data_IF_484226345210
#
_entry.id   IF_484226345210
#
_cell.length_a   1.000
_cell.length_b   1.000
_cell.length_c   1.000
_cell.angle_alpha   90.00
_cell.angle_beta   90.00
_cell.angle_gamma   90.00
#
_symmetry.space_group_name_H-M   'P 1'
#
loop_
_entity.id
_entity.type
_entity.pdbx_description
1 polymer ?
#
# COMPACT_ATOMS: atom_id res chain seq x y z
N UNK A 1 -6.22 0.40 -17.13
CA UNK A 1 -4.74 0.42 -17.61
C UNK A 1 -4.32 -0.92 -17.25
N UNK A 2 -4.20 -1.85 -17.92
CA UNK A 2 -3.79 -3.21 -18.92
C UNK A 2 -2.51 -3.33 -18.17
N UNK A 3 -1.98 -3.27 -16.71
CA UNK A 3 -0.71 -3.36 -16.01
C UNK A 3 -0.24 -4.77 -15.86
N UNK A 4 0.54 -5.40 -16.35
CA UNK A 4 1.06 -6.98 -15.64
C UNK A 4 0.09 -7.89 -16.30
N UNK A 5 -0.56 -7.96 -17.66
CA UNK A 5 -1.23 -9.22 -18.23
C UNK A 5 -0.95 -10.34 -17.87
N UNK A 6 0.60 -10.65 -17.94
CA UNK A 6 0.85 -12.35 -17.75
C UNK A 6 0.87 -13.00 -16.81
N UNK A 7 0.70 -11.92 -15.57
CA UNK A 7 0.67 -12.24 -13.48
C UNK A 7 -0.89 -12.48 -13.68
N UNK A 8 -1.87 -11.75 -14.21
CA UNK A 8 -2.79 -11.72 -14.26
C UNK A 8 -3.46 -13.08 -14.53
N UNK A 9 -3.22 -13.68 -16.03
CA UNK A 9 -3.59 -14.28 -16.77
C UNK A 9 -2.60 -15.75 -15.56
N UNK A 10 -1.50 -15.77 -14.98
CA UNK A 10 -1.15 -16.71 -13.71
C UNK A 10 -2.19 -17.02 -12.76
N UNK A 11 -2.57 -15.41 -12.23
CA UNK A 11 -3.11 -15.55 -10.93
C UNK A 11 -4.48 -15.88 -11.50
N UNK A 12 -5.51 -15.72 -12.58
CA UNK A 12 -6.82 -15.97 -12.99
C UNK A 12 -6.74 -18.24 -13.16
N UNK A 13 -5.66 -18.57 -13.79
CA UNK A 13 -5.43 -19.91 -13.87
C UNK A 13 -5.33 -20.68 -12.68
N UNK A 14 -4.94 -20.48 -11.35
CA UNK A 14 -5.12 -20.81 -9.91
C UNK A 14 -6.40 -20.85 -9.54
N UNK A 15 -7.26 -19.76 -9.84
CA UNK A 15 -8.61 -19.77 -9.72
C UNK A 15 -9.44 -20.62 -10.34
N UNK A 16 -9.15 -21.02 -11.54
CA UNK A 16 -10.03 -21.66 -12.64
C UNK A 16 -9.68 -23.46 -12.31
N UNK A 17 -8.05 -23.28 -11.66
CA UNK A 17 -8.00 -24.82 -11.35
C UNK A 17 -8.33 -25.19 -9.80
N UNK A 18 -8.98 -23.85 -9.05
CA UNK A 18 -9.45 -23.80 -7.59
C UNK A 18 -7.98 -24.68 -7.05
N UNK A 19 -6.90 -24.39 -7.19
CA UNK A 19 -5.66 -24.22 -6.94
C UNK A 19 -4.93 -22.90 -6.25
N UNK A 20 -5.50 -22.22 -5.23
CA UNK A 20 -4.61 -21.26 -4.95
C UNK A 20 -3.70 -21.14 -3.46
N UNK A 21 -2.00 -21.20 -4.09
CA UNK A 21 -1.41 -21.44 -3.11
C UNK A 21 -1.05 -20.23 -2.44
N UNK A 22 -0.55 -20.50 -0.86
CA UNK A 22 0.03 -18.75 -0.66
C UNK A 22 1.01 -18.37 -1.09
N UNK A 23 0.56 -16.48 -1.38
CA UNK A 23 1.27 -16.21 -2.76
C UNK A 23 2.22 -14.86 -1.92
N UNK A 24 3.43 -15.04 -2.52
CA UNK A 24 4.41 -13.28 -2.24
C UNK A 24 4.58 -12.38 -3.28
N UNK A 25 4.11 -11.40 -2.94
CA UNK A 25 3.97 -10.40 -3.90
C UNK A 25 5.02 -9.44 -3.90
N UNK A 26 6.05 -9.39 -4.22
CA UNK A 26 7.29 -8.88 -3.83
C UNK A 26 7.72 -7.79 -5.16
N UNK A 27 8.35 -7.04 -4.70
CA UNK A 27 8.83 -5.91 -5.72
C UNK A 27 9.21 -4.50 -5.70
N UNK A 28 9.33 -3.22 -5.98
CA UNK A 28 9.27 -1.97 -6.01
C UNK A 28 8.05 -1.42 -5.37
N UNK A 29 7.99 -0.64 -4.48
CA UNK A 29 7.06 0.56 -4.26
C UNK A 29 6.69 1.39 -5.39
N UNK A 30 5.18 1.18 -5.63
CA UNK A 30 4.62 1.71 -6.76
C UNK A 30 4.42 1.02 -8.39
N UNK A 31 4.65 -0.26 -7.97
CA UNK A 31 4.45 -1.45 -9.33
C UNK A 31 3.31 -1.78 -9.23
N UNK A 32 2.27 -1.71 -8.07
CA UNK A 32 1.08 -2.19 -8.41
C UNK A 32 0.38 -3.44 -7.85
N UNK A 33 1.37 -3.81 -6.45
CA UNK A 33 1.08 -5.34 -6.34
C UNK A 33 -0.04 -4.94 -5.50
N UNK A 34 -0.50 -4.14 -4.90
CA UNK A 34 -1.72 -4.10 -4.12
C UNK A 34 -3.19 -3.98 -5.05
N UNK A 35 -3.16 -3.85 -5.85
CA UNK A 35 -4.32 -3.59 -7.20
C UNK A 35 -4.54 -4.78 -7.67
N UNK A 36 -2.95 -5.29 -7.86
CA UNK A 36 -3.18 -7.02 -8.20
C UNK A 36 -3.62 -7.77 -7.65
N UNK A 37 -3.68 -7.70 -6.32
CA UNK A 37 -4.01 -8.60 -4.93
C UNK A 37 -5.25 -8.32 -5.13
N UNK A 38 -5.84 -6.49 -4.71
CA UNK A 38 -7.04 -6.36 -4.51
C UNK A 38 -8.12 -7.28 -5.96
N UNK A 39 -7.75 -7.16 -6.94
CA UNK A 39 -8.49 -7.44 -8.04
C UNK A 39 -8.33 -8.84 -7.97
N UNK A 40 -7.24 -9.85 -7.66
CA UNK A 40 -7.31 -11.15 -7.26
C UNK A 40 -8.24 -12.02 -6.40
N UNK A 41 -8.25 -10.85 -4.98
CA UNK A 41 -9.03 -11.56 -4.32
C UNK A 41 -10.55 -11.34 -4.77
N UNK A 42 -11.24 -10.32 -5.58
CA UNK A 42 -12.18 -9.93 -5.69
C UNK A 42 -12.39 -11.16 -6.80
N UNK A 43 -11.94 -11.45 -7.20
CA UNK A 43 -12.29 -12.70 -8.52
C UNK A 43 -12.06 -14.07 -7.57
N UNK A 44 -11.46 -14.08 -6.47
CA UNK A 44 -11.43 -15.15 -5.75
C UNK A 44 -13.05 -15.66 -5.03
N UNK A 45 -13.47 -14.10 -4.07
CA UNK A 45 -15.16 -14.08 -3.94
C UNK A 45 -15.66 -13.67 -4.59
N UNK A 46 -16.17 -13.73 -5.93
CA UNK A 46 -17.13 -13.25 -7.10
C UNK A 46 -17.71 -11.71 -7.15
N UNK A 47 -16.58 -10.93 -6.21
CA UNK A 47 -16.93 -9.54 -6.24
C UNK A 47 -17.72 -9.26 -5.15
N UNK A 48 -18.18 -10.33 -4.15
CA UNK A 48 -19.53 -10.34 -3.02
C UNK A 48 -19.13 -9.29 -1.52
N UNK A 49 -18.85 -8.27 -1.98
CA UNK A 49 -18.12 -7.62 -0.69
C UNK A 49 -18.80 -7.89 0.82
N UNK A 50 -19.69 -8.55 1.03
CA UNK A 50 -20.03 -9.83 2.29
C UNK A 50 -19.06 -10.77 2.45
N UNK A 51 -18.93 -11.07 1.66
CA UNK A 51 -18.21 -12.18 1.74
C UNK A 51 -16.45 -11.90 2.09
N UNK A 52 -16.11 -11.09 1.14
CA UNK A 52 -14.58 -9.90 1.08
C UNK A 52 -14.98 -9.67 2.93
N UNK A 53 -15.54 -9.17 3.39
CA UNK A 53 -15.77 -8.51 4.87
C UNK A 53 -15.44 -9.55 5.81
N UNK A 54 -16.15 -10.50 5.49
CA UNK A 54 -16.26 -11.61 6.48
C UNK A 54 -15.06 -12.85 6.25
N UNK A 55 -14.60 -13.06 4.80
CA UNK A 55 -13.82 -13.97 5.10
C UNK A 55 -12.04 -13.35 4.29
N UNK A 56 -12.14 -12.36 4.18
CA UNK A 56 -10.42 -11.87 4.22
C UNK A 56 -10.13 -10.85 5.24
N UNK A 57 -9.52 -10.77 5.69
CA UNK A 57 -8.49 -10.47 7.16
C UNK A 57 -7.45 -9.20 6.68
N UNK A 58 -7.81 -8.24 6.77
CA UNK A 58 -5.99 -7.17 6.19
C UNK A 58 -5.50 -6.71 7.38
N UNK A 59 -4.21 -6.89 7.17
CA UNK A 59 -3.41 -6.40 8.25
C UNK A 59 -1.83 -5.59 7.43
N UNK A 60 -1.89 -4.40 8.43
CA UNK A 60 -0.93 -4.28 8.00
C UNK A 60 0.66 -4.05 9.08
N UNK A 61 1.34 -4.55 8.63
CA UNK A 61 2.69 -4.74 9.69
C UNK A 61 3.32 -4.09 10.19
N UNK A 62 3.11 -2.77 9.27
CA UNK A 62 4.22 -1.25 9.82
C UNK A 62 3.69 -0.64 10.95
N UNK A 63 2.16 -1.06 11.49
CA UNK A 63 2.20 -0.35 12.91
C UNK A 63 2.05 -0.96 14.12
N UNK A 64 3.61 -1.84 14.20
CA UNK A 64 3.84 -2.22 15.76
C UNK A 64 3.19 -3.81 15.50
N UNK A 65 2.65 -4.29 14.72
CA UNK A 65 2.45 -5.21 15.02
C UNK A 65 2.97 -6.77 15.11
N UNK A 66 3.18 -6.86 16.50
CA UNK A 66 4.34 -8.19 17.18
C UNK A 66 3.64 -9.41 16.92
N UNK A 67 4.70 -10.09 18.01
CA UNK A 67 3.95 -11.54 18.04
C UNK A 67 2.65 -12.01 18.58
N UNK A 68 2.11 -11.14 19.52
CA UNK A 68 1.13 -11.19 20.45
C UNK A 68 0.03 -11.34 19.18
N UNK A 69 0.01 -10.34 18.14
CA UNK A 69 -1.21 -9.90 17.47
C UNK A 69 -1.17 -11.28 16.44
N UNK A 70 -0.15 -11.78 16.14
CA UNK A 70 0.18 -12.97 15.20
C UNK A 70 -0.81 -14.18 15.77
N UNK A 71 -0.45 -14.10 17.66
CA UNK A 71 -0.69 -15.25 18.13
C UNK A 71 -2.21 -14.97 18.35
N UNK A 72 -2.76 -14.27 18.71
CA UNK A 72 -4.54 -13.87 19.22
C UNK A 72 -5.10 -13.71 17.88
N UNK A 73 -4.96 -12.53 17.23
CA UNK A 73 -5.81 -12.13 16.45
C UNK A 73 -5.82 -13.17 14.88
N UNK A 74 -5.07 -13.27 14.79
CA UNK A 74 -4.32 -14.02 13.34
C UNK A 74 -4.80 -15.16 13.33
N UNK A 75 -4.64 -15.88 14.70
CA UNK A 75 -4.80 -17.54 14.81
C UNK A 75 -6.53 -17.48 15.05
N UNK A 76 -6.90 -16.90 16.06
CA UNK A 76 -8.40 -16.66 15.89
C UNK A 76 -9.25 -16.42 15.22
N UNK A 77 -8.23 -15.82 13.95
CA UNK A 77 -9.43 -15.46 12.65
C UNK A 77 -9.47 -16.82 11.86
N UNK A 78 -8.11 -17.37 11.81
CA UNK A 78 -7.50 -18.80 10.57
C UNK A 78 -8.57 -19.54 11.36
N UNK A 79 -8.76 -19.48 13.04
CA UNK A 79 -9.27 -21.08 13.57
C UNK A 79 -11.07 -21.52 13.49
N UNK A 80 -11.57 -19.72 13.45
CA UNK A 80 -12.76 -19.73 13.50
C UNK A 80 -13.59 -20.30 12.00
N UNK A 81 -14.74 -20.84 12.45
CA UNK A 81 -15.20 -22.15 10.94
C UNK A 81 -15.90 -21.16 10.26
N UNK A 82 -15.55 -21.87 8.62
CA UNK A 82 -16.17 -21.15 7.78
C UNK A 82 -17.97 -22.16 7.35
N UNK A 83 -18.58 -21.93 7.65
CA UNK A 83 -20.16 -22.16 7.40
C UNK A 83 -20.27 -22.30 5.63
N UNK A 84 -19.42 -23.45 5.48
CA UNK A 84 -20.22 -24.04 3.81
C UNK A 84 -21.57 -24.15 3.68
N UNK A 85 -21.57 -23.15 2.89
CA UNK A 85 -22.90 -23.95 2.02
C UNK A 85 -22.99 -24.03 0.74
N UNK A 86 -21.69 -23.71 0.10
CA UNK A 86 -21.95 -23.96 -0.90
C UNK A 86 -19.85 -23.93 -1.55
N UNK A 87 -19.25 -24.97 -1.46
CA UNK A 87 -18.23 -25.01 -2.13
C UNK A 87 -16.94 -24.81 -1.26
N UNK A 88 -15.64 -24.64 -2.46
CA UNK A 88 -14.20 -24.16 -1.76
C UNK A 88 -14.26 -22.61 -1.05
N UNK A 89 -14.59 -22.57 0.03
CA UNK A 89 -14.37 -21.28 0.18
C UNK A 89 -13.08 -21.52 1.59
N UNK A 90 -11.88 -20.63 1.30
CA UNK A 90 -10.92 -20.75 2.31
C UNK A 90 -11.17 -19.09 2.68
N UNK A 91 -10.44 -18.79 4.16
CA UNK A 91 -10.33 -17.46 4.86
C UNK A 91 -8.58 -17.09 3.94
N UNK A 92 -8.69 -15.39 3.58
CA UNK A 92 -7.80 -15.08 3.01
C UNK A 92 -7.22 -13.96 4.39
N UNK A 93 -5.99 -14.31 4.50
CA UNK A 93 -4.97 -13.53 5.06
C UNK A 93 -4.44 -12.72 4.09
N UNK A 94 -4.17 -11.16 4.68
CA UNK A 94 -3.29 -10.28 4.07
C UNK A 94 -2.53 -9.30 4.40
N UNK A 95 -1.04 -9.82 4.45
CA UNK A 95 -0.16 -8.70 5.24
C UNK A 95 0.47 -7.93 4.39
N UNK A 96 0.32 -6.63 4.52
CA UNK A 96 1.09 -5.87 3.91
C UNK A 96 2.52 -5.90 4.74
N UNK A 97 3.54 -4.75 3.93
CA UNK A 97 4.89 -4.67 4.95
C UNK A 97 5.14 -6.01 6.06
N UNK A 98 5.04 -6.76 5.52
CA UNK A 98 5.55 -8.06 6.38
C UNK A 98 6.86 -7.90 6.61
N UNK A 99 7.78 -7.49 5.70
CA UNK A 99 9.17 -6.92 5.84
C UNK A 99 9.63 -6.67 7.75
N UNK A 100 8.28 -5.87 7.79
CA UNK A 100 8.68 -4.79 9.19
C UNK A 100 8.44 -5.83 10.47
N UNK A 101 7.89 -6.82 10.51
CA UNK A 101 8.05 -7.83 11.44
C UNK A 101 9.00 -8.47 12.09
N UNK A 102 9.15 -8.62 13.16
CA UNK A 102 10.27 -8.84 14.41
C UNK A 102 10.52 -10.32 13.53
N UNK A 103 11.73 -10.82 13.63
CA UNK A 103 12.07 -12.68 13.57
C UNK A 103 11.48 -13.33 14.33
N UNK A 104 10.93 -13.27 15.13
CA UNK A 104 10.29 -13.85 16.59
C UNK A 104 8.46 -14.04 15.83
N UNK A 105 8.14 -12.78 15.56
CA UNK A 105 6.97 -12.26 14.94
C UNK A 105 6.73 -13.16 13.65
N UNK A 106 8.00 -13.33 12.64
CA UNK A 106 8.01 -14.18 11.69
C UNK A 106 8.02 -15.57 11.83
N UNK A 107 8.50 -15.82 13.14
CA UNK A 107 8.40 -17.73 13.00
C UNK A 107 7.27 -17.88 13.89
N UNK A 108 6.64 -17.17 14.33
CA UNK A 108 5.18 -16.90 15.34
C UNK A 108 4.11 -16.99 13.92
N UNK A 109 4.46 -16.75 13.00
CA UNK A 109 3.51 -16.35 11.59
C UNK A 109 3.83 -17.81 10.75
N UNK A 110 4.95 -18.46 10.75
CA UNK A 110 5.36 -19.30 10.23
C UNK A 110 4.46 -20.80 11.10
N UNK A 111 4.46 -20.70 11.90
CA UNK A 111 3.56 -22.18 12.78
C UNK A 111 2.12 -21.76 12.24
N UNK A 112 2.24 -20.53 12.10
CA UNK A 112 0.00 -20.22 11.88
C UNK A 112 -0.29 -20.79 10.46
N UNK A 113 1.12 -20.44 9.49
CA UNK A 113 0.23 -20.61 8.19
C UNK A 113 1.01 -22.60 8.06
N UNK A 114 1.91 -23.19 8.90
CA UNK A 114 1.73 -24.71 8.59
C UNK A 114 0.54 -24.85 9.26
N UNK A 115 0.22 -24.74 10.35
CA UNK A 115 -1.35 -24.72 11.10
C UNK A 115 -2.72 -24.90 10.45
N UNK A 116 -2.86 -23.36 9.82
CA UNK A 116 -4.05 -23.25 9.21
C UNK A 116 -3.96 -23.64 7.75
N UNK A 117 -2.87 -24.44 7.00
CA UNK A 117 -2.17 -24.10 5.53
C UNK A 117 -3.94 -25.00 4.62
N UNK A 118 -4.81 -25.57 5.40
CA UNK A 118 -5.72 -26.31 4.63
C UNK A 118 -7.39 -25.39 4.30
N UNK A 119 -7.35 -24.44 5.45
CA UNK A 119 -8.70 -23.41 5.92
C UNK A 119 -8.35 -21.86 5.20
N UNK A 120 -6.85 -21.93 5.54
CA UNK A 120 -6.70 -20.52 5.61
C UNK A 120 -5.31 -19.93 4.21
N UNK A 121 -5.77 -19.26 3.10
CA UNK A 121 -4.41 -18.67 2.27
C UNK A 121 -3.77 -17.47 3.10
N UNK A 122 -2.44 -17.03 2.96
CA UNK A 122 -1.58 -16.55 3.14
C UNK A 122 -1.44 -15.32 1.48
N UNK A 123 -1.44 -14.22 1.96
CA UNK A 123 -1.06 -13.47 0.71
C UNK A 123 -0.21 -12.40 1.50
N UNK A 124 0.85 -12.50 0.85
CA UNK A 124 2.02 -11.13 1.40
C UNK A 124 2.23 -10.16 0.37
N UNK A 125 2.27 -8.51 1.00
CA UNK A 125 2.97 -8.30 -0.02
C UNK A 125 4.34 -7.24 0.75
N UNK A 126 5.59 -7.60 0.13
CA UNK A 126 6.48 -7.23 0.48
C UNK A 126 7.68 -6.09 -0.55
N UNK A 127 8.25 -5.58 -0.30
CA UNK A 127 9.17 -4.80 -1.44
C UNK A 127 10.08 -5.72 -2.07
N UNK A 128 11.30 -6.16 -0.64
CA UNK A 128 11.78 -6.91 -0.62
C UNK A 128 11.87 -8.72 -0.26
N UNK A 129 12.11 -9.45 -0.77
CA UNK A 129 11.87 -11.30 -0.34
C UNK A 129 12.95 -11.54 0.57
N UNK A 130 13.94 -10.82 0.54
CA UNK A 130 15.20 -10.95 1.24
C UNK A 130 15.00 -10.77 2.51
N UNK A 131 13.55 -10.14 3.08
CA UNK A 131 13.86 -9.40 4.41
C UNK A 131 12.50 -10.64 5.11
N UNK A 132 11.88 -11.21 4.26
CA UNK A 132 11.57 -12.38 5.19
C UNK A 132 12.35 -13.44 5.49
N UNK A 133 12.10 -14.31 6.24
CA UNK A 133 12.81 -15.78 7.05
C UNK A 133 12.25 -16.26 5.87
N UNK A 134 13.87 -17.36 5.40
CA UNK A 134 13.95 -18.56 4.43
C UNK A 134 12.76 -19.28 4.55
N UNK A 135 12.17 -20.35 5.96
CA UNK A 135 11.49 -21.44 5.80
C UNK A 135 10.29 -20.23 5.39
N UNK A 136 9.94 -19.13 5.62
CA UNK A 136 8.73 -18.93 4.92
C UNK A 136 8.64 -18.64 3.83
N UNK A 137 9.52 -17.98 2.89
CA UNK A 137 9.41 -18.03 1.33
C UNK A 137 9.11 -19.92 0.80
N UNK A 138 9.92 -20.38 1.48
CA UNK A 138 9.71 -22.04 1.21
C UNK A 138 8.16 -22.23 0.98
N UNK A 139 7.46 -21.91 1.32
CA UNK A 139 5.94 -21.93 2.10
C UNK A 139 5.36 -21.21 0.46
N UNK A 140 5.82 -20.62 0.20
CA UNK A 140 4.89 -19.41 -0.88
C UNK A 140 5.51 -19.53 -2.28
N UNK A 141 3.70 -19.00 -3.34
CA UNK A 141 4.70 -18.92 -4.52
C UNK A 141 5.06 -17.68 -4.46
N UNK A 142 6.82 -17.27 -4.62
CA UNK A 142 6.72 -16.05 -5.14
C UNK A 142 6.15 -15.80 -6.69
N UNK A 143 5.83 -14.04 -6.56
CA UNK A 143 5.51 -13.42 -7.64
C UNK A 143 6.52 -12.50 -7.49
N UNK A 144 7.30 -12.08 -8.65
CA UNK A 144 7.72 -10.56 -8.81
C UNK A 144 6.49 -9.45 -9.71
N UNK A 145 6.38 -8.43 -9.16
CA UNK A 145 5.51 -7.11 -9.93
C UNK A 145 6.62 -6.34 -10.26
N UNK A 146 6.92 -6.15 -11.42
CA UNK A 146 7.96 -5.01 -11.81
C UNK A 146 7.16 -4.07 -11.58
N UNK A 147 8.02 -2.36 -12.05
CA UNK A 147 7.44 -1.38 -12.53
C UNK A 147 6.48 -1.33 -13.83
N UNK A 148 5.51 -0.95 -13.99
CA UNK A 148 4.41 -1.07 -15.43
C UNK A 148 5.24 -0.12 -16.33
N UNK A 149 4.83 -0.88 -17.68
CA UNK A 149 4.62 -0.23 -19.12
C UNK A 149 4.00 0.82 -19.33
N UNK A 150 4.41 2.01 -19.14
CA UNK A 150 3.46 3.38 -19.80
C UNK A 150 3.87 3.73 -20.52
N UNK A 151 3.04 3.63 -21.83
CA UNK A 151 3.52 4.70 -22.88
C UNK A 151 5.55 4.22 -23.37
N UNK A 152 5.73 2.99 -23.29
CA UNK A 152 6.64 2.37 -23.35
C UNK A 152 7.95 2.82 -22.70
N UNK A 153 7.61 3.17 -21.76
CA UNK A 153 8.04 3.86 -20.51
C UNK A 153 8.06 2.95 -19.16
N UNK A 154 9.56 2.74 -18.06
CA UNK A 154 8.64 1.42 -16.85
C UNK A 154 8.52 2.67 -16.27
N UNK A 155 7.43 2.59 -15.90
CA UNK A 155 7.13 4.31 -14.58
C UNK A 155 6.40 3.61 -13.36
N UNK A 156 6.79 4.57 -12.35
CA UNK A 156 5.98 4.18 -11.30
C UNK A 156 4.72 4.55 -11.15
N UNK A 157 3.65 3.81 -10.67
CA UNK A 157 2.81 4.01 -10.54
C UNK A 157 2.30 5.63 -9.55
N UNK A 158 3.06 5.60 -8.84
CA UNK A 158 3.10 7.42 -7.80
C UNK A 158 3.29 8.31 -8.89
N UNK A 159 4.48 8.26 -10.05
CA UNK A 159 5.34 9.07 -10.81
C UNK A 159 4.18 9.31 -11.63
N UNK A 160 3.43 8.62 -12.09
CA UNK A 160 2.35 8.53 -13.44
C UNK A 160 1.02 9.54 -12.89
N UNK A 161 0.47 9.01 -11.35
CA UNK A 161 -0.26 9.92 -10.92
C UNK A 161 0.35 11.11 -10.55
N UNK A 162 1.18 11.44 -9.95
CA UNK A 162 1.57 12.88 -10.00
C UNK A 162 2.01 13.89 -11.12
N UNK A 163 2.16 13.07 -12.41
CA UNK A 163 2.31 13.84 -13.77
C UNK A 163 0.46 13.86 -14.17
N UNK A 164 -0.73 13.25 -14.28
CA UNK A 164 -1.55 13.41 -14.19
C UNK A 164 -2.38 14.26 -13.48
N UNK A 165 -2.33 14.59 -12.12
CA UNK A 165 -2.51 15.57 -11.28
C UNK A 165 -2.11 17.26 -11.83
N UNK A 166 -0.48 16.73 -12.17
CA UNK A 166 -0.26 17.77 -12.77
C UNK A 166 -0.88 18.65 -14.06
N UNK A 167 -1.46 17.85 -14.88
CA UNK A 167 -1.89 18.14 -16.55
C UNK A 167 -3.33 18.32 -16.03
N UNK A 168 -3.74 18.68 -14.62
CA UNK A 168 -5.19 19.12 -14.58
C UNK A 168 -4.66 20.72 -14.20
N UNK A 169 -3.90 20.97 -13.78
CA UNK A 169 -3.19 22.35 -13.48
C UNK A 169 -3.54 22.39 -11.65
N UNK A 170 -4.05 21.50 -11.04
CA UNK A 170 -4.37 22.07 -9.40
C UNK A 170 -3.42 22.07 -8.88
N UNK A 171 -2.16 21.76 -8.98
CA UNK A 171 -0.64 22.02 -8.56
C UNK A 171 -0.54 23.28 -8.98
N UNK A 172 -0.52 23.45 -9.82
CA UNK A 172 -0.18 25.17 -10.76
C UNK A 172 -0.82 26.26 -9.99
N UNK A 173 -2.35 25.76 -9.36
CA UNK A 173 -3.50 27.16 -9.15
C UNK A 173 -2.91 27.10 -7.63
N UNK A 174 -2.51 25.46 -6.37
CA UNK A 174 -1.98 25.53 -5.57
C UNK A 174 -0.89 26.17 -5.37
N UNK A 175 -0.01 25.88 -5.89
CA UNK A 175 1.52 26.56 -6.00
C UNK A 175 1.43 28.11 -6.63
N UNK A 176 0.57 28.50 -7.26
CA UNK A 176 0.66 30.01 -8.17
C UNK A 176 0.07 31.11 -6.00
N UNK A 177 -1.48 30.63 -5.54
CA UNK A 177 -1.63 30.89 -4.30
C UNK A 177 -0.51 31.14 -3.54
N UNK A 178 0.35 29.65 -3.37
CA UNK A 178 0.47 29.76 -2.16
C UNK A 178 2.40 31.11 -2.24
N UNK A 179 2.75 30.99 -3.77
CA UNK A 179 3.95 31.92 -3.83
C UNK A 179 3.36 33.08 -3.89
N UNK A 180 1.77 33.73 -3.85
CA UNK A 180 1.20 35.13 -4.27
C UNK A 180 1.44 35.46 -2.61
N UNK A 181 0.73 34.72 -1.53
CA UNK A 181 0.84 34.91 -0.51
C UNK A 181 2.59 34.71 0.93
N UNK A 182 3.07 33.72 0.20
CA UNK A 182 4.11 33.94 0.63
C UNK A 182 5.02 35.43 0.53
N UNK A 183 4.60 36.04 -0.44
CA UNK A 183 5.38 37.30 -1.02
C UNK A 183 5.08 38.49 0.31
N UNK A 184 3.32 38.61 0.53
CA UNK A 184 3.10 39.24 1.34
C UNK A 184 3.23 39.99 2.54
N UNK A 185 4.08 40.91 2.71
CA UNK A 185 4.87 41.55 4.04
C UNK A 185 3.55 41.82 5.16
N UNK A 186 2.30 41.85 4.68
CA UNK A 186 1.11 42.00 5.88
C UNK A 186 1.27 40.59 6.61
N UNK A 187 1.82 39.58 5.87
CA UNK A 187 1.53 38.02 6.77
C UNK A 187 1.95 38.04 7.71
N UNK A 188 3.15 38.97 7.76
CA UNK A 188 4.45 38.92 8.65
C UNK A 188 4.16 40.08 9.93
N UNK A 189 3.84 40.91 9.51
CA UNK A 189 3.46 42.20 10.72
C UNK A 189 3.71 42.21 11.89
N UNK A 190 3.03 41.11 12.61
CA UNK A 190 2.57 40.44 13.65
C UNK A 190 3.11 38.95 14.04
N UNK A 191 3.12 38.81 14.88
CA UNK A 191 3.26 37.18 15.26
C UNK A 191 1.43 36.96 15.47
N UNK A 192 0.80 37.37 15.50
CA UNK A 192 -0.74 37.75 14.91
C UNK A 192 -0.88 36.92 13.79
N UNK A 193 -0.56 38.05 12.69
CA UNK A 193 -0.99 37.73 11.43
C UNK A 193 0.11 35.97 11.14
N UNK A 194 1.02 36.27 11.51
CA UNK A 194 1.72 34.64 11.26
C UNK A 194 1.47 33.71 11.54
N UNK A 195 0.44 34.03 12.53
CA UNK A 195 -0.10 32.48 13.34
C UNK A 195 -1.50 32.76 12.42
N UNK A 196 -2.44 33.38 12.15
CA UNK A 196 -3.55 33.72 11.14
C UNK A 196 -3.23 32.72 9.71
N UNK A 197 -1.40 33.28 8.83
CA UNK A 197 -0.93 32.42 8.03
C UNK A 197 -0.87 31.01 8.08
N UNK A 198 -0.28 30.94 8.72
CA UNK A 198 0.25 29.70 9.02
C UNK A 198 -1.60 28.78 9.33
N UNK A 199 -2.02 28.74 9.91
CA UNK A 199 -3.49 28.42 9.77
C UNK A 199 -3.69 28.01 8.84
N UNK A 200 -4.19 29.10 7.84
CA UNK A 200 -4.36 29.06 6.77
C UNK A 200 -3.74 28.22 5.39
N UNK A 201 -2.59 28.19 5.59
CA UNK A 201 -1.84 27.53 4.84
C UNK A 201 -2.13 25.88 5.23
N UNK A 202 -2.31 25.92 6.56
CA UNK A 202 -2.62 24.20 7.30
C UNK A 202 -3.98 23.74 6.93
N UNK A 203 -4.68 24.52 7.11
CA UNK A 203 -6.01 24.32 6.42
C UNK A 203 -6.57 23.63 5.24
N UNK A 204 -5.38 24.70 4.31
CA UNK A 204 -5.77 24.64 3.12
C UNK A 204 -5.12 23.14 2.47
N UNK A 205 -4.60 22.40 3.25
CA UNK A 205 -3.72 21.05 3.22
C UNK A 205 -2.63 21.20 2.37
N UNK A 206 -1.48 22.39 2.97
CA UNK A 206 0.02 22.08 2.84
C UNK A 206 0.91 22.27 4.04
N UNK A 207 1.96 21.11 3.58
CA UNK A 207 2.84 21.17 4.28
C UNK A 207 4.41 21.57 4.23
N UNK A 208 5.09 22.02 5.10
CA UNK A 208 6.47 22.28 5.22
C UNK A 208 7.65 22.07 4.35
N UNK A 209 7.32 20.88 3.64
CA UNK A 209 8.27 20.68 2.82
C UNK A 209 7.45 21.58 0.91
N UNK A 210 6.40 21.82 1.01
CA UNK A 210 5.51 22.83 0.04
C UNK A 210 6.12 23.80 0.37
N UNK A 211 6.59 24.70 1.42
CA UNK A 211 7.02 25.98 1.41
C UNK A 211 8.72 26.17 1.04
N UNK A 212 9.00 25.04 1.39
CA UNK A 212 10.64 24.92 0.94
C UNK A 212 11.06 25.07 0.02
N UNK A 213 10.08 23.92 -0.55
CA UNK A 213 9.91 23.72 -2.26
C UNK A 213 9.49 24.91 -3.02
N UNK A 214 9.11 25.92 -2.58
CA UNK A 214 8.57 27.22 -3.24
C UNK A 214 9.92 28.01 -3.28
N UNK A 215 10.47 28.41 -1.58
CA UNK A 215 11.21 29.09 -1.62
C UNK A 215 12.50 28.99 -2.25
N UNK A 216 13.48 27.53 -2.72
CA UNK A 216 14.27 27.26 -3.12
C UNK A 216 13.91 27.67 -4.14
N UNK A 217 13.01 27.01 -5.29
CA UNK A 217 12.67 27.21 -6.59
C UNK A 217 12.76 29.11 -7.25
N UNK A 218 12.41 29.74 -5.85
CA UNK A 218 12.88 31.08 -6.47
C UNK A 218 13.62 32.07 -5.91
N UNK A 219 14.67 32.21 -6.65
CA UNK A 219 15.74 32.61 -6.67
C UNK A 219 16.07 34.39 -5.63
N UNK A 220 14.78 34.87 -6.11
CA UNK A 220 14.61 35.99 -5.85
C UNK A 220 13.71 35.65 -3.72
N UNK A 221 13.06 35.29 -3.43
CA UNK A 221 13.13 34.81 -2.47
C UNK A 221 13.99 33.86 -1.41
N UNK A 222 15.29 33.50 -1.69
CA UNK A 222 16.43 32.58 -1.44
C UNK A 222 17.25 33.58 -0.91
N UNK A 223 17.02 35.23 -1.62
CA UNK A 223 18.32 35.99 -0.69
C UNK A 223 17.67 36.84 -0.28
N UNK A 224 16.04 36.85 0.33
CA UNK A 224 15.47 37.44 1.47
C UNK A 224 15.57 36.67 2.29
N UNK A 225 15.39 35.56 2.59
CA UNK A 225 15.32 34.59 3.64
C UNK A 225 16.44 33.86 4.42
N UNK A 226 17.76 33.58 3.93
CA UNK A 226 18.69 33.03 3.43
C UNK A 226 20.30 34.12 3.72
#
# INVERSE_FOLDING_TARGET
LHIHKKIKEKLQFFITENKIPHIIFYGPSGGGKRIILNEFIQNIYNKDKQKINQYVMYVNCAHGKGIRFIRDELKFFAKTNIQNHNGLLFKSIVLFNACKLTTDAQSALRRCIEQFSHTTRFFILVENENRLLKPILSRFCNIYIPYPMINDKKLSLYDNNKKCINKHGIFKKRNSWLKKNIIKKENYKSIKACNIFIEKIYERGYCGIDLINIIEKDEKTKNKYF
#
